data_IF_377684126086
#
_entry.id   IF_377684126086
#
_cell.length_a   1.000
_cell.length_b   1.000
_cell.length_c   1.000
_cell.angle_alpha   90.00
_cell.angle_beta   90.00
_cell.angle_gamma   90.00
#
_symmetry.space_group_name_H-M   'P 1'
#
loop_
_entity.id
_entity.type
_entity.pdbx_description
1 polymer ?
#
# COMPACT_ATOMS: atom_id res chain seq x y z
N UNK A 1 -1.52 -10.60 15.79
CA UNK A 1 -2.28 -9.29 15.00
C UNK A 1 -1.71 -9.42 13.01
N UNK A 2 -1.55 -9.40 12.49
CA UNK A 2 -1.05 -9.57 11.37
C UNK A 2 -1.74 -8.38 10.55
N UNK A 3 -1.21 -7.66 9.99
CA UNK A 3 -1.21 -6.23 9.31
C UNK A 3 -1.21 -6.12 7.71
N UNK A 4 -2.25 -6.21 7.05
CA UNK A 4 -1.96 -5.80 5.68
C UNK A 4 -1.68 -3.83 5.37
N UNK A 5 -0.12 -3.46 5.15
CA UNK A 5 -0.30 -2.50 4.48
C UNK A 5 -0.25 -2.09 3.45
N UNK A 6 -0.97 -0.84 2.75
CA UNK A 6 -0.97 -0.39 1.12
C UNK A 6 -0.66 1.23 1.12
N UNK A 7 0.30 1.27 0.41
CA UNK A 7 0.93 2.25 0.20
C UNK A 7 0.54 2.64 -1.38
N UNK A 8 0.10 3.96 -1.51
CA UNK A 8 -0.16 4.50 -3.17
C UNK A 8 0.03 5.85 -2.95
N UNK A 9 0.75 6.75 -2.39
CA UNK A 9 0.72 8.20 -2.01
C UNK A 9 1.52 9.14 -3.22
N UNK A 10 2.46 8.29 -4.31
CA UNK A 10 3.15 9.01 -5.48
C UNK A 10 3.28 8.26 -6.38
N UNK A 11 4.56 7.68 -6.82
CA UNK A 11 4.76 7.08 -7.47
C UNK A 11 5.22 5.94 -7.41
N UNK A 12 4.73 5.12 -6.18
CA UNK A 12 5.52 3.78 -5.55
C UNK A 12 3.91 2.90 -5.69
N UNK A 13 3.63 1.81 -6.11
CA UNK A 13 2.52 0.69 -5.00
C UNK A 13 2.81 0.01 -4.72
N UNK A 14 2.77 -0.04 -3.20
CA UNK A 14 3.65 -1.07 -2.42
C UNK A 14 2.53 -1.83 -1.29
N UNK A 15 2.57 -3.28 -0.75
CA UNK A 15 1.85 -3.56 0.12
C UNK A 15 3.10 -4.21 1.04
N UNK A 16 2.86 -4.62 2.77
CA UNK A 16 3.34 -5.15 3.36
C UNK A 16 2.46 -5.92 4.22
N UNK A 17 3.12 -6.90 4.80
CA UNK A 17 2.50 -7.96 5.98
C UNK A 17 3.42 -7.79 7.14
N UNK A 18 2.67 -7.19 8.13
CA UNK A 18 3.91 -6.71 9.42
C UNK A 18 3.08 -7.52 10.62
N UNK A 19 3.99 -8.55 11.32
CA UNK A 19 3.26 -9.26 12.35
C UNK A 19 3.44 -8.37 14.04
N UNK A 20 2.66 -8.02 14.54
CA UNK A 20 2.67 -7.24 16.13
C UNK A 20 3.37 -6.25 15.80
N UNK A 21 3.52 -5.36 14.77
CA UNK A 21 4.46 -4.15 14.69
C UNK A 21 5.68 -3.80 14.35
N UNK A 22 6.00 -5.24 14.84
CA UNK A 22 7.60 -5.41 14.62
C UNK A 22 8.45 -7.29 13.84
N UNK A 23 7.78 -7.21 12.76
CA UNK A 23 8.15 -8.26 12.13
C UNK A 23 8.10 -8.21 10.85
N UNK A 24 8.55 -7.39 10.27
CA UNK A 24 8.32 -7.66 8.35
C UNK A 24 8.09 -9.08 7.59
N UNK A 25 7.00 -9.51 7.37
CA UNK A 25 6.89 -10.63 6.72
C UNK A 25 6.98 -10.89 5.36
N UNK A 26 6.76 -9.36 4.68
CA UNK A 26 6.78 -9.21 3.40
C UNK A 26 6.81 -7.82 3.04
N UNK A 27 7.80 -7.19 1.88
CA UNK A 27 7.50 -6.04 1.45
C UNK A 27 7.56 -6.06 0.07
N UNK A 28 6.72 -5.29 -0.48
CA UNK A 28 6.87 -5.27 -2.12
C UNK A 28 6.41 -4.01 -2.55
N UNK A 29 7.46 -3.75 -3.69
CA UNK A 29 6.86 -2.56 -4.39
C UNK A 29 6.99 -2.28 -5.74
N UNK A 30 6.20 -2.33 -6.35
CA UNK A 30 6.51 -1.88 -7.85
C UNK A 30 6.14 -0.43 -7.95
N UNK A 31 7.55 -0.23 -8.15
CA UNK A 31 7.94 1.57 -8.49
C UNK A 31 7.60 2.04 -10.35
N UNK A 32 7.43 3.45 -10.18
CA UNK A 32 6.72 3.95 -11.36
C UNK A 32 8.62 4.42 -12.32
N UNK A 33 9.69 4.54 -12.02
CA UNK A 33 10.43 5.37 -12.02
C UNK A 33 10.63 5.54 -13.50
N UNK A 34 10.83 4.31 -14.34
CA UNK A 34 11.07 3.47 -15.58
C UNK A 34 9.75 4.44 -16.19
N UNK A 35 8.83 4.38 -15.77
CA UNK A 35 7.55 5.50 -16.88
C UNK A 35 7.22 6.82 -16.07
N UNK A 36 8.08 7.36 -15.54
CA UNK A 36 8.07 8.69 -15.62
C UNK A 36 9.13 9.12 -15.72
N UNK A 37 10.30 8.53 -15.95
CA UNK A 37 11.27 9.10 -16.71
C UNK A 37 11.60 10.06 -17.79
N UNK A 38 10.83 9.71 -18.89
CA UNK A 38 10.74 10.82 -19.98
C UNK A 38 10.34 12.19 -20.06
N UNK A 39 9.50 11.94 -18.72
CA UNK A 39 8.98 13.56 -18.19
C UNK A 39 9.74 14.24 -17.43
N UNK A 40 10.39 14.08 -16.78
CA UNK A 40 11.38 14.62 -15.77
C UNK A 40 11.01 14.73 -15.08
N UNK A 41 9.97 14.23 -14.11
CA UNK A 41 9.07 14.24 -13.06
C UNK A 41 8.02 13.12 -12.77
N UNK A 42 6.97 13.10 -12.14
CA UNK A 42 6.05 12.38 -11.90
C UNK A 42 4.75 13.28 -12.87
N UNK A 43 4.42 12.35 -13.23
CA UNK A 43 3.18 12.66 -13.69
C UNK A 43 1.85 12.01 -13.10
N UNK A 44 0.88 12.91 -12.63
CA UNK A 44 -0.21 12.52 -11.77
C UNK A 44 -1.40 11.41 -12.32
N UNK A 45 -1.70 11.91 -13.40
CA UNK A 45 -2.48 10.82 -14.29
C UNK A 45 -1.95 9.65 -14.29
N UNK A 46 -0.75 9.55 -14.72
CA UNK A 46 0.24 8.02 -15.74
C UNK A 46 0.30 7.56 -13.97
N UNK A 47 0.69 8.43 -13.02
CA UNK A 47 0.87 7.50 -11.93
C UNK A 47 -0.32 6.95 -10.76
N UNK A 48 -1.42 7.63 -11.00
CA UNK A 48 -2.96 7.01 -10.73
C UNK A 48 -3.40 5.50 -11.40
N UNK A 49 -2.81 5.74 -13.07
CA UNK A 49 -3.16 4.41 -13.28
C UNK A 49 -2.29 3.64 -13.55
N UNK A 50 -1.42 3.34 -12.71
CA UNK A 50 -0.31 2.45 -12.54
C UNK A 50 -0.03 2.16 -11.49
N UNK A 51 -0.68 2.81 -10.28
CA UNK A 51 -1.52 2.60 -9.21
C UNK A 51 -2.88 0.88 -9.46
N UNK A 52 -4.07 1.64 -10.37
CA UNK A 52 -4.78 0.65 -10.56
C UNK A 52 -4.66 -0.85 -11.24
N UNK A 53 -3.49 -0.41 -12.14
CA UNK A 53 -3.05 -1.44 -12.62
C UNK A 53 -2.09 -2.54 -11.69
N UNK A 54 -1.57 -2.22 -10.95
CA UNK A 54 -0.60 -2.86 -9.94
C UNK A 54 -1.29 -3.41 -8.73
N UNK A 55 -1.97 -2.87 -8.29
CA UNK A 55 -2.38 -2.25 -6.45
C UNK A 55 -2.56 -4.28 -6.43
N UNK A 56 -3.37 -4.92 -6.79
CA UNK A 56 -3.59 -6.31 -6.71
C UNK A 56 -3.04 -7.40 -6.79
N UNK A 57 -2.06 -7.07 -7.97
CA UNK A 57 -0.78 -7.87 -8.22
C UNK A 57 0.41 -7.97 -7.11
N UNK A 58 0.46 -6.59 -6.04
CA UNK A 58 1.25 -5.68 -5.53
C UNK A 58 0.84 -6.82 -4.12
N UNK A 59 -0.53 -6.45 -3.57
CA UNK A 59 -1.27 -7.71 -2.48
C UNK A 59 -0.78 -8.86 -2.74
N UNK A 60 -1.78 -9.60 -3.44
CA UNK A 60 -1.02 -11.07 -3.95
C UNK A 60 0.46 -11.20 -3.76
N UNK A 61 1.41 -10.85 -4.36
CA UNK A 61 2.83 -11.43 -4.16
C UNK A 61 3.30 -11.18 -2.84
N UNK A 62 2.69 -9.94 -2.02
CA UNK A 62 2.65 -9.45 -0.67
C UNK A 62 2.34 -10.59 0.29
N UNK A 63 1.27 -10.97 -0.19
CA UNK A 63 0.58 -12.27 0.79
C UNK A 63 1.34 -13.56 1.02
N UNK A 64 1.54 -14.04 -0.52
CA UNK A 64 2.21 -14.52 -0.92
C UNK A 64 3.67 -14.72 -0.31
N UNK A 65 4.80 -13.49 -0.36
CA UNK A 65 5.88 -13.46 0.24
C UNK A 65 5.48 -14.12 1.86
N UNK A 66 4.95 -13.48 2.27
CA UNK A 66 4.11 -13.60 3.88
C UNK A 66 3.56 -14.63 4.28
N UNK A 67 3.60 -16.03 3.60
CA UNK A 67 2.88 -16.94 3.46
C UNK A 67 1.37 -17.53 3.91
N UNK A 68 0.62 -16.34 4.14
CA UNK A 68 -0.54 -15.88 4.62
C UNK A 68 -1.80 -15.82 3.38
N UNK A 69 -2.73 -15.48 4.33
CA UNK A 69 -4.26 -15.22 3.16
C UNK A 69 -5.20 -14.04 3.52
N UNK A 70 -5.39 -13.51 2.97
CA UNK A 70 -6.56 -12.41 3.27
C UNK A 70 -7.65 -12.57 4.70
N UNK A 71 -8.03 -13.69 4.69
CA UNK A 71 -9.02 -13.90 5.62
C UNK A 71 -8.01 -14.03 7.23
N UNK A 72 -6.78 -14.33 6.92
CA UNK A 72 -6.00 -14.35 8.28
C UNK A 72 -4.71 -13.48 8.57
N UNK A 73 -5.62 -11.90 7.97
CA UNK A 73 -5.18 -11.23 8.56
C UNK A 73 -5.85 -9.91 9.15
N UNK A 74 -5.84 -9.41 10.30
CA UNK A 74 -6.28 -9.00 11.13
C UNK A 74 -6.73 -7.77 10.58
N UNK A 75 -6.25 -6.99 10.39
CA UNK A 75 -6.67 -5.15 9.88
C UNK A 75 -5.86 -4.96 8.96
N UNK A 76 -6.58 -3.84 7.96
CA UNK A 76 -6.09 -3.20 6.83
C UNK A 76 -5.83 -1.33 7.19
N UNK A 77 -4.38 -1.56 6.62
CA UNK A 77 -3.64 0.07 6.91
C UNK A 77 -3.40 0.20 5.92
N UNK A 78 -3.94 1.67 5.50
CA UNK A 78 -3.84 2.22 4.28
C UNK A 78 -3.37 4.10 4.16
N UNK A 79 -2.72 4.52 3.85
CA UNK A 79 -1.95 5.96 3.33
C UNK A 79 -3.42 6.78 2.44
N UNK A 80 -3.86 7.06 4.03
CA UNK A 80 -4.68 8.70 3.55
C UNK A 80 -4.12 9.97 3.12
N UNK A 81 -2.71 10.13 3.45
CA UNK A 81 -2.27 11.41 3.24
C UNK A 81 -0.83 11.31 4.13
N UNK A 82 0.33 12.68 3.42
CA UNK A 82 -0.16 13.42 2.55
C UNK A 82 0.41 12.74 0.94
N UNK A 83 -0.03 13.39 0.41
CA UNK A 83 0.48 12.25 -1.37
C UNK A 83 -0.94 13.14 -2.62
N UNK A 84 -0.40 12.38 -3.69
CA UNK A 84 -1.44 12.70 -4.79
C UNK A 84 -2.69 12.50 -4.76
N UNK A 85 -3.39 13.33 -5.38
CA UNK A 85 -5.25 12.90 -4.80
C UNK A 85 -5.38 11.65 -5.57
N UNK A 86 -4.93 11.53 -6.87
CA UNK A 86 -5.77 10.49 -7.55
C UNK A 86 -4.75 9.58 -6.88
N UNK A 87 -3.64 9.27 -6.97
CA UNK A 87 -2.70 8.11 -6.16
C UNK A 87 -3.14 7.73 -4.90
N UNK A 88 -3.76 8.48 -4.05
CA UNK A 88 -4.28 8.18 -2.97
C UNK A 88 -5.35 7.47 -2.70
N UNK A 89 -6.43 8.30 -3.87
CA UNK A 89 -7.42 7.68 -4.05
C UNK A 89 -7.83 6.22 -4.30
N UNK A 90 -6.66 5.66 -5.32
CA UNK A 90 -6.63 4.20 -5.62
C UNK A 90 -6.93 3.48 -4.20
N UNK A 91 -5.63 3.79 -3.78
CA UNK A 91 -5.04 2.54 -2.45
C UNK A 91 -6.34 2.89 -1.55
N UNK A 92 -7.07 4.16 -1.30
CA UNK A 92 -7.49 4.29 -0.12
C UNK A 92 -9.27 3.67 -0.41
N UNK A 93 -9.61 3.74 -1.97
CA UNK A 93 -10.38 2.91 -2.12
C UNK A 93 -10.93 1.62 -1.92
N UNK A 94 -9.51 0.81 -2.49
CA UNK A 94 -8.92 -0.40 -3.00
C UNK A 94 -9.12 -0.83 -1.29
N UNK A 95 -8.49 -0.43 -0.07
CA UNK A 95 -8.02 -0.29 0.76
C UNK A 95 -9.85 -0.76 1.72
N UNK A 96 -11.10 0.38 1.19
CA UNK A 96 -11.99 0.59 1.99
C UNK A 96 -12.70 -1.10 1.42
N UNK A 97 -12.48 -0.93 0.27
CA UNK A 97 -14.00 -2.25 -0.36
C UNK A 97 -13.20 -3.99 0.37
N UNK A 98 -11.89 -3.59 0.75
CA UNK A 98 -11.24 -4.92 1.34
C UNK A 98 -11.56 -4.70 1.97
N UNK A 99 -11.40 -4.08 2.72
CA UNK A 99 -11.49 -4.07 4.39
C UNK A 99 -13.01 -4.43 4.59
N UNK A 100 -14.31 -3.48 4.00
CA UNK A 100 -15.52 -4.13 4.34
C UNK A 100 -16.09 -5.42 3.33
N UNK A 101 -15.34 -5.94 2.85
CA UNK A 101 -15.60 -7.22 2.06
C UNK A 101 -15.02 -8.39 3.35
N UNK A 102 -14.00 -8.06 3.89
CA UNK A 102 -13.53 -8.83 4.98
C UNK A 102 -14.23 -8.62 6.58
N UNK A 103 -14.74 -7.54 7.01
CA UNK A 103 -15.35 -7.40 7.54
C UNK A 103 -14.26 -7.12 8.76
N UNK A 104 -13.06 -6.56 8.28
CA UNK A 104 -11.68 -6.10 8.85
C UNK A 104 -11.89 -4.45 9.59
N UNK A 105 -11.19 -4.48 10.20
CA UNK A 105 -10.65 -2.57 10.52
C UNK A 105 -9.99 -2.46 9.76
N UNK A 106 -10.56 -1.25 8.92
CA UNK A 106 -9.14 -0.21 8.77
C UNK A 106 -8.29 0.97 9.34
N UNK A 107 -7.81 1.44 8.38
CA UNK A 107 -6.45 2.06 10.09
C UNK A 107 -6.20 2.88 8.03
N UNK A 108 -6.82 4.60 8.70
CA UNK A 108 -6.18 5.30 8.06
C UNK A 108 -4.77 5.78 8.31
N UNK A 109 -3.50 5.77 7.53
CA UNK A 109 -2.08 6.46 7.93
C UNK A 109 -1.45 7.57 7.22
N UNK A 110 -0.66 7.97 8.22
CA UNK A 110 -0.76 9.12 7.45
C UNK A 110 0.96 8.98 6.91
N UNK A 111 1.24 8.97 6.26
CA UNK A 111 2.99 8.92 5.42
C UNK A 111 3.75 9.70 5.73
N UNK A 112 3.45 9.97 6.51
CA UNK A 112 4.81 11.26 6.95
C UNK A 112 5.00 10.40 8.44
N UNK A 113 4.52 9.86 9.01
CA UNK A 113 4.19 8.74 10.17
C UNK A 113 4.64 7.60 10.21
N UNK A 114 4.20 7.21 8.99
CA UNK A 114 4.80 6.01 8.42
C UNK A 114 6.45 5.76 8.22
N UNK A 115 7.20 7.27 7.61
CA UNK A 115 8.49 7.37 7.47
C UNK A 115 9.08 7.07 8.70
N UNK A 116 8.38 8.29 9.86
CA UNK A 116 9.02 8.55 11.08
C UNK A 116 8.80 6.35 11.88
N UNK A 117 8.06 5.86 11.36
CA UNK A 117 8.23 4.72 12.39
C UNK A 117 9.01 4.02 11.40
N UNK A 118 9.47 3.66 10.52
CA UNK A 118 10.22 3.07 9.95
C UNK A 118 11.37 2.87 10.32
N UNK A 119 12.20 3.94 11.20
CA UNK A 119 13.33 3.69 11.65
C UNK A 119 13.13 2.95 13.74
N UNK A 120 11.99 3.23 13.76
CA UNK A 120 11.66 2.32 15.23
C UNK A 120 11.43 0.60 15.33
N UNK A 121 11.12 0.19 14.44
CA UNK A 121 11.15 -1.02 14.20
C UNK A 121 12.14 -1.83 13.02
#
# INVERSE_FOLDING_TARGET
MLVLGIESSCDETAAAVVRNGNAILSSVIASQIELHQPYGGVVPEIASREHLAKIDTVIDQALGQAATTLDEVDAIAVTQGPGLVGSLLVGVCYAKALAFGLEKPLIAVNHIEGYVYSVVF
#
